data_IF_324530820190
#
_entry.id   IF_324530820190
#
_cell.length_a   1.000
_cell.length_b   1.000
_cell.length_c   1.000
_cell.angle_alpha   90.00
_cell.angle_beta   90.00
_cell.angle_gamma   90.00
#
_symmetry.space_group_name_H-M   'P 1'
#
loop_
_entity.id
_entity.type
_entity.pdbx_description
1 polymer ?
#
# COMPACT_ATOMS: atom_id res chain seq x y z
N UNK A 1 16.25 15.08 20.05
CA UNK A 1 15.16 14.74 20.78
C UNK A 1 14.27 14.57 19.58
N UNK A 2 13.49 14.34 19.11
CA UNK A 2 12.57 14.82 17.97
C UNK A 2 11.46 15.60 19.00
N UNK A 3 11.32 16.80 17.91
CA UNK A 3 9.56 18.01 18.52
C UNK A 3 8.62 17.15 18.72
N UNK A 4 7.62 17.46 18.70
CA UNK A 4 6.28 17.35 18.99
C UNK A 4 5.78 17.52 17.50
N UNK A 5 6.04 18.21 16.55
CA UNK A 5 5.65 18.26 15.41
C UNK A 5 6.47 17.59 14.30
N UNK A 6 7.24 16.71 15.04
CA UNK A 6 8.07 15.99 13.78
C UNK A 6 7.69 14.57 14.41
N UNK A 7 6.78 14.43 15.48
CA UNK A 7 6.30 12.92 15.75
C UNK A 7 5.32 12.12 14.99
N UNK A 8 6.11 11.07 13.97
CA UNK A 8 5.50 9.84 12.88
C UNK A 8 4.04 9.97 13.74
N UNK A 9 3.09 9.53 12.71
CA UNK A 9 1.78 9.20 13.23
C UNK A 9 0.92 8.52 12.26
N UNK A 10 0.21 7.21 13.05
CA UNK A 10 -0.66 6.80 11.64
C UNK A 10 -2.00 7.49 11.76
N UNK A 11 -2.47 7.83 10.23
CA UNK A 11 -3.79 8.76 10.07
C UNK A 11 -4.35 7.76 9.19
N UNK A 12 -4.53 7.19 9.09
CA UNK A 12 -5.22 6.18 8.75
C UNK A 12 -4.68 4.70 8.35
N UNK A 13 -6.17 3.91 7.87
CA UNK A 13 -6.10 2.45 7.86
C UNK A 13 -6.85 1.67 6.74
N UNK A 14 -6.34 0.64 6.23
CA UNK A 14 -7.51 0.26 5.42
C UNK A 14 -7.29 -0.98 4.87
N UNK A 15 -8.25 -1.77 4.63
CA UNK A 15 -8.32 -3.50 4.08
C UNK A 15 -9.39 -3.96 3.34
N UNK A 16 -8.90 -5.08 2.33
CA UNK A 16 -9.67 -5.06 1.76
C UNK A 16 -9.52 -6.53 1.72
N UNK A 17 -11.01 -7.33 1.87
CA UNK A 17 -11.10 -8.99 1.69
C UNK A 17 -11.78 -9.21 0.47
N UNK A 18 -11.10 -9.88 -0.55
CA UNK A 18 -11.85 -10.39 -2.03
C UNK A 18 -11.89 -11.96 -1.51
N UNK A 19 -13.43 -12.31 -1.37
CA UNK A 19 -13.32 -13.75 -1.60
C UNK A 19 -14.68 -14.37 -2.45
N UNK A 20 -14.51 -14.27 -3.58
CA UNK A 20 -15.76 -14.42 -4.50
C UNK A 20 -16.23 -15.76 -4.47
N UNK A 21 -17.50 -16.05 -4.91
CA UNK A 21 -17.72 -17.41 -4.85
C UNK A 21 -17.00 -18.01 -6.45
N UNK A 22 -16.99 -17.50 -7.39
CA UNK A 22 -16.57 -18.05 -8.00
C UNK A 22 -14.40 -17.30 -8.69
N UNK A 23 -13.63 -17.73 -8.67
CA UNK A 23 -12.35 -17.68 -8.54
C UNK A 23 -12.22 -17.29 -9.65
N UNK A 24 -12.39 -17.19 -10.99
CA UNK A 24 -12.37 -16.11 -12.04
C UNK A 24 -12.35 -14.35 -11.80
N UNK A 25 -13.25 -14.65 -10.66
CA UNK A 25 -13.65 -12.86 -10.33
C UNK A 25 -12.79 -12.48 -9.13
N UNK A 26 -11.64 -13.44 -8.73
CA UNK A 26 -11.16 -12.81 -7.95
C UNK A 26 -10.17 -11.94 -8.25
N UNK A 27 -10.01 -10.76 -7.93
CA UNK A 27 -8.99 -9.71 -7.92
C UNK A 27 -7.95 -9.74 -7.97
N UNK A 28 -6.90 -9.56 -9.06
CA UNK A 28 -5.21 -9.77 -9.01
C UNK A 28 -4.35 -8.78 -7.53
N UNK A 29 -3.49 -9.08 -7.41
CA UNK A 29 -2.67 -8.17 -5.91
C UNK A 29 -2.93 -7.09 -6.27
N UNK A 30 -2.25 -6.59 -7.05
CA UNK A 30 -2.69 -4.81 -7.29
C UNK A 30 -3.61 -4.18 -7.20
N UNK A 31 -4.59 -4.81 -7.62
CA UNK A 31 -5.97 -4.67 -7.78
C UNK A 31 -6.53 -4.70 -6.12
N UNK A 32 -6.17 -5.72 -5.27
CA UNK A 32 -6.55 -5.75 -3.74
C UNK A 32 -5.34 -4.97 -3.10
N UNK A 33 -4.21 -4.24 -3.72
CA UNK A 33 -3.60 -3.38 -2.58
C UNK A 33 -3.98 -2.12 -3.10
N UNK A 34 -4.50 -1.86 -4.47
CA UNK A 34 -5.00 -0.74 -4.98
C UNK A 34 -6.60 -0.10 -3.82
N UNK A 35 -7.48 -1.44 -3.65
CA UNK A 35 -8.67 -1.45 -2.60
C UNK A 35 -8.26 -0.99 -1.05
N UNK A 36 -7.06 -2.00 -0.36
CA UNK A 36 -6.89 -1.49 0.65
C UNK A 36 -6.69 -0.22 0.75
N UNK A 37 -5.64 0.58 0.03
CA UNK A 37 -4.90 1.87 -0.05
C UNK A 37 -6.30 3.03 -0.25
N UNK A 38 -7.40 2.58 -1.37
CA UNK A 38 -9.02 3.32 -1.38
C UNK A 38 -9.40 3.43 -0.17
N UNK A 39 -9.25 2.00 0.85
CA UNK A 39 -10.12 2.06 2.18
C UNK A 39 -9.36 3.05 3.23
N UNK A 40 -7.82 3.19 2.84
CA UNK A 40 -7.20 3.92 3.77
C UNK A 40 -7.20 5.49 3.78
N UNK A 41 -7.47 5.56 2.28
CA UNK A 41 -7.64 7.32 1.82
C UNK A 41 -9.14 7.46 2.36
N UNK A 42 -9.98 7.24 2.38
CA UNK A 42 -11.42 6.85 2.88
C UNK A 42 -11.27 7.28 4.65
N UNK A 43 -10.56 6.08 5.10
CA UNK A 43 -10.49 6.76 6.52
C UNK A 43 -9.71 7.83 7.04
N UNK A 44 -9.19 8.08 6.36
CA UNK A 44 -8.31 9.52 6.80
C UNK A 44 -8.77 10.77 5.59
N UNK A 45 -10.13 10.44 5.37
CA UNK A 45 -10.84 11.68 5.42
C UNK A 45 -10.63 12.32 3.89
N UNK A 46 -10.26 11.48 3.09
CA UNK A 46 -9.75 11.25 1.44
C UNK A 46 -8.68 12.52 0.96
N UNK A 47 -8.14 12.08 -0.84
CA UNK A 47 -6.63 12.77 -0.79
C UNK A 47 -5.68 12.78 0.03
N UNK A 48 -5.42 12.00 0.43
CA UNK A 48 -4.23 11.33 1.18
C UNK A 48 -3.29 10.97 0.15
N UNK A 49 -3.86 9.91 -0.73
CA UNK A 49 -2.99 9.21 -1.96
C UNK A 49 -2.43 9.97 -2.69
N UNK A 50 -2.70 11.39 -3.24
CA UNK A 50 -2.32 11.93 -4.00
C UNK A 50 -1.01 12.62 -3.29
N UNK A 51 -0.57 12.93 -2.09
CA UNK A 51 0.42 13.29 -0.87
C UNK A 51 1.83 12.65 -1.09
N UNK A 52 1.05 11.11 -0.91
CA UNK A 52 2.26 10.20 -0.55
C UNK A 52 3.64 10.57 -1.77
N UNK A 53 4.51 10.43 -0.66
CA UNK A 53 5.50 10.51 -1.55
C UNK A 53 6.44 9.51 -1.36
N UNK A 54 6.67 8.37 -0.73
CA UNK A 54 7.04 7.10 -0.44
C UNK A 54 6.10 6.09 -0.33
N UNK A 55 6.08 5.38 -0.99
CA UNK A 55 5.40 4.07 -1.38
C UNK A 55 6.41 2.70 -0.85
N UNK A 56 6.25 1.98 0.19
CA UNK A 56 7.06 0.87 0.60
C UNK A 56 6.12 -0.69 0.65
N UNK A 57 5.98 -1.23 -0.72
CA UNK A 57 5.76 -2.11 -0.69
C UNK A 57 6.13 -3.64 -0.11
N UNK A 58 5.20 -4.72 1.06
CA UNK A 58 5.60 -5.67 1.15
C UNK A 58 5.52 -6.85 0.22
N UNK A 59 6.64 -7.48 -0.11
CA UNK A 59 6.88 -8.20 -1.29
C UNK A 59 5.88 -9.15 -1.21
N UNK A 60 5.76 -9.66 -2.53
CA UNK A 60 5.01 -10.70 -2.64
C UNK A 60 4.97 -11.73 -3.62
N UNK A 61 4.90 -13.25 -3.44
CA UNK A 61 4.96 -14.01 -3.76
C UNK A 61 3.93 -14.55 -4.93
N UNK A 62 2.61 -14.27 -5.02
CA UNK A 62 1.54 -15.06 -5.67
C UNK A 62 1.37 -14.48 -7.22
N UNK A 63 2.31 -13.38 -7.40
CA UNK A 63 2.66 -12.85 -9.46
C UNK A 63 3.66 -12.44 -9.53
N UNK A 64 3.73 -12.22 -10.98
CA UNK A 64 4.73 -11.88 -11.50
C UNK A 64 5.01 -10.71 -11.95
N UNK A 65 5.53 -10.05 -11.10
CA UNK A 65 5.61 -8.14 -11.40
C UNK A 65 7.19 -7.71 -11.46
N UNK A 66 7.72 -7.16 -12.64
CA UNK A 66 8.70 -6.54 -12.62
C UNK A 66 9.39 -5.51 -12.05
N UNK A 67 7.96 -4.53 -11.50
CA UNK A 67 8.01 -3.89 -10.62
C UNK A 67 6.79 -3.21 -9.82
N UNK A 68 6.36 -4.54 -8.81
CA UNK A 68 4.85 -4.35 -7.82
C UNK A 68 4.91 -2.63 -7.61
N UNK A 69 5.88 -2.24 -6.97
CA UNK A 69 5.63 -1.09 -6.19
C UNK A 69 5.88 0.52 -7.35
N UNK A 70 6.19 0.21 -8.45
CA UNK A 70 5.81 1.20 -9.35
C UNK A 70 4.13 0.71 -10.33
N UNK A 71 3.68 -0.19 -10.33
CA UNK A 71 2.87 -0.85 -10.85
C UNK A 71 1.53 -0.50 -10.05
N UNK A 72 1.95 -0.64 -8.88
CA UNK A 72 0.67 0.36 -7.78
C UNK A 72 0.81 1.29 -7.87
N UNK A 73 1.51 2.74 -7.67
CA UNK A 73 1.89 3.71 -8.05
C UNK A 73 1.04 4.35 -9.69
N UNK A 74 0.90 3.37 -10.58
CA UNK A 74 0.49 3.55 -12.18
C UNK A 74 -1.43 3.54 -11.91
N UNK A 75 -1.71 2.65 -11.16
CA UNK A 75 -3.01 1.85 -10.95
C UNK A 75 -3.52 2.68 -10.05
N UNK A 76 -3.05 3.66 -9.07
CA UNK A 76 -3.18 4.52 -7.81
C UNK A 76 -3.58 6.19 -8.69
N UNK A 77 -2.68 6.20 -9.80
CA UNK A 77 -2.06 7.48 -10.33
C UNK A 77 -1.12 8.44 -9.29
N UNK A 78 -0.62 7.69 -8.57
CA UNK A 78 0.38 8.33 -7.55
C UNK A 78 1.63 8.84 -7.82
N UNK A 79 2.20 10.00 -7.49
CA UNK A 79 3.54 10.27 -8.75
C UNK A 79 4.16 10.08 -6.65
N UNK A 80 4.32 8.96 -6.48
CA UNK A 80 5.50 8.54 -5.21
C UNK A 80 6.70 8.97 -6.28
N UNK A 81 7.59 9.60 -5.09
CA UNK A 81 9.14 10.30 -5.52
C UNK A 81 10.19 8.90 -4.77
N UNK A 82 9.47 8.07 -4.04
CA UNK A 82 10.37 6.77 -3.51
C UNK A 82 8.97 5.49 -3.04
N UNK A 83 9.40 4.93 -4.58
CA UNK A 83 8.75 3.18 -4.41
C UNK A 83 9.48 2.05 -4.40
N UNK A 84 9.77 1.16 -3.29
CA UNK A 84 9.88 0.05 -3.11
C UNK A 84 9.36 -0.61 -2.78
N UNK A 85 9.54 -1.76 -3.38
CA UNK A 85 9.30 -3.69 -3.34
C UNK A 85 10.21 -4.34 -2.05
N UNK A 86 10.03 -4.06 -0.84
CA UNK A 86 10.86 -4.69 0.33
C UNK A 86 11.15 -6.18 0.15
N UNK A 87 11.61 -6.78 1.02
CA UNK A 87 11.65 -8.03 1.40
C UNK A 87 10.37 -8.68 2.00
N UNK A 88 10.23 -9.70 1.40
CA UNK A 88 8.84 -10.70 2.33
C UNK A 88 9.14 -11.24 3.41
N UNK A 89 8.62 -11.51 4.42
CA UNK A 89 8.19 -11.79 5.76
C UNK A 89 7.35 -11.70 6.58
N UNK A 90 7.14 -11.99 7.69
CA UNK A 90 6.15 -11.72 8.91
C UNK A 90 6.63 -10.54 9.36
N UNK A 91 7.77 -10.15 9.76
CA UNK A 91 8.07 -9.24 10.15
C UNK A 91 8.34 -8.00 9.25
N UNK A 92 8.27 -7.78 7.87
CA UNK A 92 8.60 -6.91 7.00
C UNK A 92 7.44 -5.54 7.44
N UNK A 93 6.28 -5.72 7.56
CA UNK A 93 5.39 -4.72 8.17
C UNK A 93 5.67 -3.91 9.03
N UNK A 94 5.94 -4.48 9.82
CA UNK A 94 6.54 -3.66 11.64
C UNK A 94 7.76 -3.14 11.29
N UNK A 95 9.02 -3.99 10.67
CA UNK A 95 9.79 -2.89 10.20
C UNK A 95 9.75 -1.48 9.44
N UNK A 96 8.68 -1.48 8.41
CA UNK A 96 8.86 -0.35 7.35
C UNK A 96 7.79 0.31 8.10
N UNK A 97 7.13 0.47 9.11
CA UNK A 97 6.56 1.48 9.92
C UNK A 97 7.06 1.80 11.30
N UNK A 98 8.65 1.61 11.41
CA UNK A 98 9.42 1.90 12.56
C UNK A 98 10.44 3.04 12.42
#
# INVERSE_FOLDING_TARGET
MPTPELTPVIIAVGEHVDRPDDPKAALEPLALMARALTAADADGGTGLLGRIETLDLVGLISWRYEDPAAALCGTLGIGASRATNASMGGETPIRLIH
#
